data_IF_292222551028
#
_entry.id   IF_292222551028
#
_cell.length_a   1.000
_cell.length_b   1.000
_cell.length_c   1.000
_cell.angle_alpha   90.00
_cell.angle_beta   90.00
_cell.angle_gamma   90.00
#
_symmetry.space_group_name_H-M   'P 1'
#
loop_
_entity.id
_entity.type
_entity.pdbx_description
1 polymer ?
#
# COMPACT_ATOMS: atom_id res chain seq x y z
N UNK A 1 53.61 -30.54 27.68
CA UNK A 1 54.51 -29.61 28.16
C UNK A 1 54.24 -29.22 26.86
N UNK A 2 53.86 -27.70 27.39
CA UNK A 2 53.33 -26.91 25.66
C UNK A 2 54.83 -26.24 25.40
N UNK A 3 55.28 -26.16 24.03
CA UNK A 3 56.23 -25.65 23.54
C UNK A 3 56.48 -24.44 23.49
N UNK A 4 57.17 -23.64 24.50
CA UNK A 4 57.21 -22.22 25.17
C UNK A 4 57.42 -21.55 23.66
N UNK A 5 58.42 -22.23 23.04
CA UNK A 5 59.26 -22.06 21.64
C UNK A 5 58.28 -21.58 20.56
N UNK A 6 57.18 -22.93 20.35
CA UNK A 6 56.17 -22.43 19.13
C UNK A 6 55.25 -21.55 20.04
N UNK A 7 54.65 -21.98 21.49
CA UNK A 7 53.93 -20.25 21.62
C UNK A 7 54.72 -18.98 21.44
N UNK A 8 55.75 -18.34 21.45
CA UNK A 8 56.73 -17.59 21.26
C UNK A 8 56.01 -16.82 19.44
N UNK A 9 56.52 -18.29 18.73
CA UNK A 9 56.41 -17.63 17.83
C UNK A 9 55.20 -17.53 16.81
N UNK A 10 54.03 -17.65 17.43
CA UNK A 10 52.69 -18.35 17.02
C UNK A 10 52.28 -16.82 17.49
N UNK A 11 52.68 -16.31 18.94
CA UNK A 11 51.92 -15.07 19.32
C UNK A 11 52.66 -14.25 18.20
N UNK A 12 53.92 -14.17 17.88
CA UNK A 12 55.00 -12.70 17.40
C UNK A 12 54.12 -13.10 16.08
N UNK A 13 53.78 -13.97 15.44
CA UNK A 13 53.08 -14.08 13.69
C UNK A 13 51.76 -13.53 13.99
N UNK A 14 50.77 -13.34 15.00
CA UNK A 14 49.51 -12.79 15.23
C UNK A 14 50.34 -11.57 15.55
N UNK A 15 50.74 -11.03 16.37
CA UNK A 15 51.03 -10.01 15.97
C UNK A 15 51.52 -8.78 15.32
N UNK A 16 52.42 -9.72 13.82
CA UNK A 16 53.15 -8.89 12.83
C UNK A 16 51.61 -8.62 12.14
N UNK A 17 50.41 -9.80 11.86
CA UNK A 17 49.83 -10.06 11.27
C UNK A 17 48.45 -8.31 11.27
N UNK A 18 47.72 -8.56 13.01
CA UNK A 18 47.64 -7.65 13.24
C UNK A 18 47.88 -6.26 13.10
N UNK A 19 49.65 -6.11 13.20
CA UNK A 19 50.14 -4.77 12.95
C UNK A 19 50.14 -4.92 11.54
N UNK A 20 50.33 -5.16 10.97
CA UNK A 20 50.12 -5.19 9.25
C UNK A 20 48.75 -4.38 8.87
N UNK A 21 47.76 -5.43 9.15
CA UNK A 21 46.12 -5.32 9.32
C UNK A 21 45.76 -3.83 9.34
N UNK A 22 45.91 -3.40 10.92
CA UNK A 22 46.07 -1.90 11.45
C UNK A 22 46.79 -1.13 10.49
N UNK A 23 47.82 -1.35 9.80
CA UNK A 23 49.04 -0.09 9.41
C UNK A 23 48.41 0.14 8.16
N UNK A 24 47.74 -0.85 7.64
CA UNK A 24 47.33 -0.74 5.60
C UNK A 24 46.09 0.11 5.75
N UNK A 25 44.81 0.34 7.00
CA UNK A 25 44.11 0.93 7.25
C UNK A 25 42.76 0.34 6.71
N UNK A 26 41.71 0.01 7.68
CA UNK A 26 40.38 -0.11 6.36
C UNK A 26 39.85 0.93 6.19
N UNK A 27 40.08 1.37 5.23
CA UNK A 27 39.65 3.19 4.66
C UNK A 27 38.11 2.26 3.86
N UNK A 28 37.09 2.42 5.19
CA UNK A 28 36.02 2.18 4.27
C UNK A 28 35.80 3.99 3.73
N UNK A 29 35.59 3.56 2.57
CA UNK A 29 35.27 4.97 1.74
C UNK A 29 33.41 5.03 1.78
N UNK A 30 32.72 6.20 2.24
CA UNK A 30 31.78 6.13 1.55
C UNK A 30 31.46 6.09 0.26
N UNK A 31 30.47 5.25 -0.44
CA UNK A 31 30.48 5.59 -1.67
C UNK A 31 30.21 6.87 -2.65
N UNK A 32 31.06 6.93 -3.80
CA UNK A 32 31.11 8.47 -4.20
C UNK A 32 29.28 8.78 -4.53
N UNK A 33 29.03 10.26 -3.93
CA UNK A 33 27.47 10.41 -4.34
C UNK A 33 27.28 10.69 -6.04
N UNK A 34 26.72 9.61 -6.32
CA UNK A 34 26.23 9.02 -8.22
C UNK A 34 24.79 10.10 -8.21
N UNK A 35 24.33 10.96 -7.28
CA UNK A 35 23.23 11.59 -7.61
C UNK A 35 23.37 12.52 -9.17
N UNK A 36 24.25 13.47 -9.45
CA UNK A 36 24.52 13.69 -10.27
C UNK A 36 24.67 13.03 -12.04
N UNK A 37 25.35 11.86 -11.35
CA UNK A 37 25.74 11.05 -12.65
C UNK A 37 24.37 10.43 -13.52
N UNK A 38 24.03 10.34 -12.32
CA UNK A 38 22.48 9.23 -12.47
C UNK A 38 21.10 10.14 -12.89
N UNK A 39 21.44 11.57 -12.59
CA UNK A 39 20.40 12.48 -13.42
C UNK A 39 20.52 13.19 -14.89
N UNK A 40 21.92 13.30 -14.84
CA UNK A 40 22.13 13.38 -16.55
C UNK A 40 22.05 11.81 -17.31
N UNK A 41 22.16 11.46 -16.50
CA UNK A 41 21.97 9.93 -17.70
C UNK A 41 20.45 9.85 -18.00
N UNK A 42 19.85 10.03 -17.21
CA UNK A 42 17.85 9.65 -17.13
C UNK A 42 17.72 11.17 -18.10
N UNK A 43 18.44 12.35 -17.92
CA UNK A 43 18.12 13.49 -19.10
C UNK A 43 18.69 13.00 -20.48
N UNK A 44 19.72 12.37 -20.54
CA UNK A 44 20.22 11.98 -22.09
C UNK A 44 19.35 10.91 -22.62
N UNK A 45 18.60 10.23 -21.66
CA UNK A 45 17.61 8.87 -22.36
C UNK A 45 16.35 9.56 -22.60
N UNK A 46 15.74 10.63 -21.78
CA UNK A 46 14.61 11.04 -22.18
C UNK A 46 14.59 12.44 -22.85
N UNK A 47 13.75 12.24 -24.41
CA UNK A 47 13.71 12.86 -25.30
C UNK A 47 12.92 14.25 -25.01
N UNK A 48 13.60 15.09 -25.32
CA UNK A 48 13.33 16.69 -25.30
C UNK A 48 12.02 16.62 -25.87
N UNK A 49 10.73 16.28 -24.92
CA UNK A 49 9.30 16.41 -25.64
C UNK A 49 9.13 17.86 -25.83
N UNK A 50 7.58 17.82 -27.05
CA UNK A 50 7.58 19.44 -27.39
C UNK A 50 6.04 19.30 -26.37
N UNK A 51 5.93 18.71 -25.28
CA UNK A 51 5.06 18.51 -24.23
C UNK A 51 4.91 20.14 -23.33
N UNK A 52 4.04 20.53 -24.07
CA UNK A 52 3.56 22.18 -23.48
C UNK A 52 4.01 21.90 -21.57
N UNK A 53 4.60 22.51 -20.85
CA UNK A 53 4.33 22.35 -19.59
C UNK A 53 2.99 22.44 -19.19
N UNK A 54 2.73 21.51 -18.32
CA UNK A 54 1.00 21.79 -17.84
C UNK A 54 1.12 22.68 -16.96
N UNK A 55 0.66 23.85 -17.14
CA UNK A 55 0.49 25.64 -16.31
C UNK A 55 0.92 24.65 -14.96
N UNK A 56 2.21 24.68 -14.45
CA UNK A 56 2.06 24.50 -13.22
C UNK A 56 1.01 25.15 -12.45
N UNK A 57 0.19 24.30 -11.88
CA UNK A 57 -1.29 24.48 -10.54
C UNK A 57 -0.97 25.46 -9.40
N UNK A 58 0.71 25.63 -9.46
CA UNK A 58 0.96 26.61 -7.85
C UNK A 58 0.97 28.61 -8.53
N UNK A 59 0.58 28.43 -9.96
CA UNK A 59 0.65 29.74 -9.98
C UNK A 59 -1.02 30.23 -10.79
N UNK A 60 -1.56 31.05 -9.65
CA UNK A 60 -3.31 31.46 -10.09
C UNK A 60 -2.87 31.98 -11.37
N UNK A 61 -3.50 32.08 -12.60
CA UNK A 61 -3.64 32.33 -13.61
C UNK A 61 -4.56 32.28 -14.47
N UNK A 62 -5.53 32.57 -14.21
CA UNK A 62 -6.79 32.27 -15.26
C UNK A 62 -6.75 32.35 -16.72
N UNK A 63 -7.48 31.52 -17.79
CA UNK A 63 -6.94 31.96 -19.49
C UNK A 63 -6.68 30.69 -20.26
N UNK A 64 -8.51 29.72 -20.37
CA UNK A 64 -8.58 29.45 -21.49
C UNK A 64 -7.65 27.87 -21.69
N UNK A 65 -8.23 26.75 -21.44
CA UNK A 65 -8.24 25.74 -22.14
C UNK A 65 -8.17 26.07 -23.57
N UNK A 66 -7.39 26.12 -24.86
CA UNK A 66 -7.47 25.43 -25.70
C UNK A 66 -7.47 24.21 -26.65
N UNK A 67 -8.48 23.58 -26.81
CA UNK A 67 -8.70 22.63 -26.96
C UNK A 67 -8.16 22.55 -28.62
N UNK A 68 -7.15 21.28 -28.71
CA UNK A 68 -6.67 20.77 -29.99
C UNK A 68 -7.17 20.07 -30.46
N UNK A 69 -8.53 20.56 -31.71
CA UNK A 69 -9.84 19.33 -32.42
C UNK A 69 -8.88 18.19 -32.98
N UNK A 70 -9.27 17.55 -32.93
CA UNK A 70 -8.45 16.06 -33.68
C UNK A 70 -9.88 15.16 -33.60
N UNK A 71 -10.76 15.42 -34.16
CA UNK A 71 -12.01 14.13 -34.37
C UNK A 71 -11.65 12.87 -34.61
N UNK A 72 -11.99 12.06 -33.34
CA UNK A 72 -12.44 10.30 -33.41
C UNK A 72 -13.76 10.61 -32.95
N UNK A 73 -14.77 10.86 -33.89
CA UNK A 73 -16.13 10.94 -32.63
C UNK A 73 -16.12 9.15 -32.35
N UNK A 74 -16.09 8.81 -31.01
CA UNK A 74 -16.41 7.84 -30.23
C UNK A 74 -17.43 8.99 -29.46
N UNK A 75 -19.14 8.66 -30.09
CA UNK A 75 -19.87 9.02 -28.40
C UNK A 75 -19.45 7.69 -27.77
N UNK A 76 -19.18 8.57 -26.49
CA UNK A 76 -19.29 7.74 -25.21
C UNK A 76 -20.22 8.11 -24.75
N UNK A 77 -21.87 7.42 -25.49
CA UNK A 77 -22.66 7.23 -24.19
C UNK A 77 -22.53 6.25 -23.14
N UNK A 78 -21.83 6.94 -22.11
CA UNK A 78 -21.80 6.63 -20.78
C UNK A 78 -23.16 6.84 -20.64
N UNK A 79 -24.28 6.80 -20.39
CA UNK A 79 -25.04 6.82 -19.27
C UNK A 79 -24.78 6.63 -18.27
N UNK A 80 -23.32 7.13 -17.84
CA UNK A 80 -22.78 7.02 -16.24
C UNK A 80 -23.71 7.95 -15.52
N UNK A 81 -24.89 7.19 -14.75
CA UNK A 81 -25.53 7.33 -13.68
C UNK A 81 -24.49 7.49 -12.68
N UNK A 82 -24.24 8.53 -12.03
CA UNK A 82 -23.70 8.88 -11.11
C UNK A 82 -23.92 8.48 -9.67
N UNK A 83 -22.98 7.03 -9.78
CA UNK A 83 -23.22 6.17 -8.60
C UNK A 83 -23.22 7.37 -7.37
N UNK A 84 -23.96 7.33 -7.26
CA UNK A 84 -23.81 8.26 -5.54
C UNK A 84 -23.09 7.28 -4.53
N UNK A 85 -21.75 7.66 -4.40
CA UNK A 85 -20.72 6.38 -4.01
C UNK A 85 -21.06 6.65 -2.59
N UNK A 86 -21.31 5.48 -1.78
CA UNK A 86 -21.40 5.58 -0.47
C UNK A 86 -20.13 6.20 0.37
N UNK A 87 -20.98 7.13 0.91
CA UNK A 87 -20.39 8.23 1.95
C UNK A 87 -20.43 7.57 3.21
N UNK A 88 -19.52 6.93 3.78
CA UNK A 88 -20.08 6.66 5.46
C UNK A 88 -19.67 7.75 6.43
N UNK A 89 -19.13 8.78 6.16
CA UNK A 89 -19.25 9.80 6.98
C UNK A 89 -20.51 11.01 7.00
N UNK A 90 -21.05 10.18 6.03
CA UNK A 90 -22.66 10.57 5.66
C UNK A 90 -23.86 10.37 6.77
N UNK A 91 -23.45 9.18 7.01
CA UNK A 91 -24.19 8.48 8.68
C UNK A 91 -24.26 8.86 9.88
N UNK A 92 -25.39 9.60 10.11
CA UNK A 92 -25.71 10.26 11.65
C UNK A 92 -24.99 9.51 13.02
N UNK A 93 -25.02 9.60 13.85
CA UNK A 93 -24.47 9.10 15.26
C UNK A 93 -25.67 8.45 15.94
N UNK A 94 -26.80 9.09 15.30
CA UNK A 94 -28.27 8.55 15.82
C UNK A 94 -28.49 7.29 14.80
N UNK A 95 -27.96 7.32 13.51
CA UNK A 95 -28.06 5.65 12.76
C UNK A 95 -26.92 4.92 12.59
N UNK A 96 -26.24 4.73 13.46
CA UNK A 96 -25.10 4.09 13.54
C UNK A 96 -25.45 2.33 14.18
N UNK A 97 -25.42 1.63 13.44
CA UNK A 97 -25.34 0.41 13.39
C UNK A 97 -24.59 -0.99 13.75
N UNK A 98 -24.40 -1.61 14.66
CA UNK A 98 -23.12 -2.32 14.71
C UNK A 98 -23.57 -3.97 14.66
N UNK A 99 -22.63 -4.40 14.42
CA UNK A 99 -22.95 -5.92 13.34
C UNK A 99 -21.14 -6.93 14.16
N UNK A 100 -21.58 -7.83 14.62
CA UNK A 100 -20.68 -8.94 14.92
C UNK A 100 -19.69 -9.49 13.89
N UNK A 101 -18.78 -9.16 13.67
CA UNK A 101 -17.87 -9.61 13.01
C UNK A 101 -16.58 -10.31 13.58
N UNK A 102 -16.86 -11.97 13.26
CA UNK A 102 -16.02 -12.90 13.26
C UNK A 102 -14.25 -13.13 12.42
N UNK A 103 -12.86 -12.23 12.74
CA UNK A 103 -12.23 -12.54 12.47
C UNK A 103 -11.09 -13.67 12.81
N UNK A 104 -11.61 -14.91 11.77
CA UNK A 104 -10.83 -15.76 11.42
C UNK A 104 -9.32 -16.28 12.06
N UNK A 105 -8.35 -15.55 11.52
CA UNK A 105 -7.44 -15.44 12.27
C UNK A 105 -7.02 -15.00 13.23
N UNK A 106 -7.53 -14.25 13.99
CA UNK A 106 -7.37 -13.30 14.94
C UNK A 106 -8.20 -14.19 16.22
N UNK A 107 -8.92 -15.35 15.72
CA UNK A 107 -9.98 -15.79 16.78
C UNK A 107 -10.73 -15.42 17.46
N UNK A 108 -11.27 -13.88 17.30
CA UNK A 108 -11.90 -13.59 18.01
C UNK A 108 -13.36 -12.65 17.31
N UNK A 109 -14.29 -12.60 17.60
CA UNK A 109 -15.26 -11.82 17.15
C UNK A 109 -15.38 -10.10 18.07
N UNK A 110 -15.43 -9.49 17.04
CA UNK A 110 -15.65 -7.77 17.67
C UNK A 110 -16.87 -7.27 16.86
N UNK A 111 -17.37 -5.88 17.46
CA UNK A 111 -18.63 -5.70 17.50
C UNK A 111 -17.92 -3.81 16.60
N UNK A 112 -18.45 -4.19 15.04
CA UNK A 112 -18.12 -3.21 14.39
C UNK A 112 -18.94 -2.69 13.98
N UNK A 113 -19.01 -0.78 14.10
CA UNK A 113 -19.95 -0.33 13.53
C UNK A 113 -19.86 0.20 11.59
N UNK A 114 -21.01 0.92 11.62
CA UNK A 114 -21.57 0.63 10.51
C UNK A 114 -21.00 1.96 9.40
N UNK A 115 -20.32 2.95 10.09
CA UNK A 115 -19.67 3.97 9.68
C UNK A 115 -18.25 3.99 9.62
N UNK A 116 -17.61 2.43 10.29
CA UNK A 116 -16.03 2.20 10.41
C UNK A 116 -15.32 1.11 9.51
N UNK A 117 -14.20 1.23 9.35
CA UNK A 117 -13.61 -0.09 8.70
C UNK A 117 -13.98 -0.89 9.56
N UNK A 118 -13.72 -2.28 8.24
CA UNK A 118 -13.35 -3.54 8.99
C UNK A 118 -11.73 -3.37 9.46
N UNK A 119 -10.99 -3.05 8.65
CA UNK A 119 -9.50 -2.97 8.85
C UNK A 119 -8.86 -1.86 10.17
N UNK A 120 -10.12 -0.62 10.19
CA UNK A 120 -9.80 0.29 11.67
C UNK A 120 -10.64 -0.90 13.04
N UNK A 121 -11.58 -1.17 12.59
CA UNK A 121 -12.19 -2.13 13.66
C UNK A 121 -10.85 -2.70 14.46
N UNK A 122 -10.25 -3.73 13.27
CA UNK A 122 -9.19 -5.05 13.86
C UNK A 122 -7.99 -3.96 14.41
N UNK A 123 -7.95 -2.80 13.93
CA UNK A 123 -6.27 -1.96 14.77
C UNK A 123 -6.89 -1.19 15.93
N UNK A 124 -7.88 -1.22 16.34
CA UNK A 124 -8.05 -0.44 17.73
C UNK A 124 -8.26 -1.76 18.16
N UNK A 125 -8.21 -2.93 18.09
CA UNK A 125 -8.09 -4.17 18.78
C UNK A 125 -6.38 -4.36 19.32
N UNK A 126 -5.54 -3.51 18.66
CA UNK A 126 -4.00 -3.92 18.56
C UNK A 126 -4.10 -5.09 17.67
N UNK A 127 -4.51 -5.21 17.26
CA UNK A 127 -4.05 -6.59 15.64
C UNK A 127 -3.61 -5.84 14.58
N UNK A 128 -2.69 -6.77 14.24
CA UNK A 128 -1.20 -6.55 12.82
C UNK A 128 -1.91 -6.98 11.14
N UNK A 129 -3.11 -6.62 11.31
CA UNK A 129 -3.91 -6.90 9.94
C UNK A 129 -3.00 -6.45 8.34
N UNK A 130 -3.34 -7.02 7.38
CA UNK A 130 -2.18 -6.47 6.17
C UNK A 130 -3.21 -5.40 5.84
N UNK A 131 -2.33 -4.67 4.97
CA UNK A 131 -2.56 -3.50 4.58
C UNK A 131 -1.38 -2.65 4.06
N UNK A 132 -1.71 -1.79 3.01
CA UNK A 132 -0.46 -1.12 1.87
C UNK A 132 -1.07 0.64 2.19
N UNK A 133 -2.40 0.94 0.98
CA UNK A 133 -2.56 1.91 0.63
C UNK A 133 -3.30 2.51 1.37
N UNK A 134 -4.44 1.80 1.67
CA UNK A 134 -5.43 2.08 2.66
C UNK A 134 -6.66 2.95 1.55
N UNK A 135 -6.53 2.87 0.73
CA UNK A 135 -7.63 3.63 -0.80
C UNK A 135 -8.26 2.58 -1.86
N UNK A 136 -8.56 1.52 -0.99
CA UNK A 136 -9.30 0.16 -2.00
C UNK A 136 -8.36 -0.51 -3.53
N UNK A 137 -6.91 0.44 -3.70
CA UNK A 137 -6.35 0.17 -5.01
C UNK A 137 -5.35 -0.63 -5.10
N UNK A 138 -5.02 -1.56 -4.09
CA UNK A 138 -3.44 -2.34 -3.90
C UNK A 138 -4.01 -3.67 -3.62
N UNK A 139 -4.96 -4.04 -3.35
CA UNK A 139 -5.24 -5.46 -2.89
C UNK A 139 -4.61 -6.10 -1.48
N UNK A 140 -3.39 -5.35 -0.84
CA UNK A 140 -2.48 -5.67 0.29
C UNK A 140 -4.10 -5.98 1.45
N UNK A 141 -5.01 -4.88 1.79
CA UNK A 141 -6.30 -5.53 2.69
C UNK A 141 -7.06 -6.36 1.98
N UNK A 142 -6.60 -7.33 1.73
CA UNK A 142 -8.29 -8.07 1.07
C UNK A 142 -7.95 -9.21 2.34
N UNK A 143 -9.14 -9.78 2.38
CA UNK A 143 -9.85 -10.69 3.15
C UNK A 143 -10.74 -11.59 2.53
N UNK A 144 -11.40 -12.44 2.93
CA UNK A 144 -12.99 -13.01 2.36
C UNK A 144 -13.88 -13.45 3.29
N UNK A 145 -14.77 -13.34 2.80
CA UNK A 145 -16.11 -13.09 3.37
C UNK A 145 -16.71 -15.14 3.60
N UNK A 146 -16.75 -15.94 4.99
CA UNK A 146 -17.10 -16.83 4.67
C UNK A 146 -18.55 -18.05 4.16
N UNK A 147 -19.33 -17.04 4.33
CA UNK A 147 -20.78 -17.11 4.15
C UNK A 147 -21.31 -16.71 2.83
N UNK A 148 -20.25 -16.27 1.96
CA UNK A 148 -20.80 -16.43 0.28
C UNK A 148 -20.65 -14.90 -0.38
N UNK A 149 -21.26 -14.36 -0.85
CA UNK A 149 -21.13 -13.08 -1.87
C UNK A 149 -20.77 -12.30 -0.69
N UNK A 150 -19.99 -11.39 -1.02
CA UNK A 150 -19.72 -10.00 -0.12
C UNK A 150 -20.75 -9.09 -0.07
N UNK A 151 -21.44 -8.61 -1.24
CA UNK A 151 -22.17 -7.47 -1.36
C UNK A 151 -22.99 -7.91 0.11
N UNK A 152 -23.62 -9.00 0.55
CA UNK A 152 -24.76 -9.37 1.34
C UNK A 152 -24.05 -8.62 2.78
N UNK A 153 -22.76 -8.79 3.36
CA UNK A 153 -22.23 -8.68 4.26
C UNK A 153 -21.50 -7.57 4.36
N UNK A 154 -20.82 -6.68 3.44
CA UNK A 154 -20.46 -5.42 3.23
C UNK A 154 -20.19 -4.35 1.89
N UNK A 155 -20.08 -3.39 2.35
CA UNK A 155 -20.27 -1.97 1.30
C UNK A 155 -18.87 -1.53 1.33
N UNK A 156 -18.43 -1.34 0.07
CA UNK A 156 -17.29 -0.69 -0.08
C UNK A 156 -17.69 0.58 -0.26
N UNK A 157 -16.67 1.57 0.22
CA UNK A 157 -16.35 2.64 -0.27
C UNK A 157 -15.77 3.70 -1.51
N UNK A 158 -14.92 2.50 -1.53
CA UNK A 158 -14.24 2.65 -2.75
C UNK A 158 -13.57 1.07 -3.21
N UNK A 159 -13.53 0.96 -4.04
CA UNK A 159 -13.16 -0.83 -5.32
C UNK A 159 -12.52 0.12 -6.42
N UNK A 160 -11.52 -0.33 -6.59
CA UNK A 160 -11.08 -0.39 -7.66
C UNK A 160 -10.35 -1.27 -8.42
N UNK A 161 -10.28 -2.41 -7.98
CA UNK A 161 -9.43 -3.44 -7.58
C UNK A 161 -10.10 -4.93 -8.17
N UNK A 162 -11.25 -4.90 -7.11
CA UNK A 162 -11.77 -6.05 -7.27
C UNK A 162 -13.13 -5.83 -8.18
N UNK A 163 -12.51 -6.76 -9.25
CA UNK A 163 -13.81 -7.19 -10.22
C UNK A 163 -15.63 -7.61 -9.37
N UNK A 164 -16.68 -7.52 -9.84
CA UNK A 164 -17.74 -7.75 -9.34
C UNK A 164 -18.06 -9.51 -9.43
N UNK A 165 -16.91 -10.22 -10.34
CA UNK A 165 -17.14 -11.37 -9.93
C UNK A 165 -15.94 -12.06 -9.00
N UNK A 166 -15.10 -11.39 -8.38
CA UNK A 166 -14.23 -11.85 -7.18
C UNK A 166 -15.29 -11.24 -5.67
N UNK A 167 -15.64 -10.03 -6.03
CA UNK A 167 -17.18 -9.53 -4.63
C UNK A 167 -18.02 -10.94 -4.67
N UNK A 168 -18.87 -11.12 -5.81
CA UNK A 168 -19.25 -12.55 -5.71
C UNK A 168 -18.69 -13.70 -5.51
N UNK A 169 -18.03 -14.23 -5.09
CA UNK A 169 -16.91 -15.01 -4.47
C UNK A 169 -16.39 -14.86 -2.61
N UNK A 170 -17.13 -13.77 -2.44
CA UNK A 170 -16.58 -13.28 -1.28
C UNK A 170 -15.44 -12.61 -0.97
N UNK A 171 -14.71 -12.44 -1.99
CA UNK A 171 -13.35 -11.46 -1.30
C UNK A 171 -14.01 -9.83 -1.40
N UNK A 172 -12.92 -9.55 0.02
CA UNK A 172 -13.42 -8.00 0.48
C UNK A 172 -12.38 -7.39 0.74
N UNK A 173 -12.07 -6.09 0.41
CA UNK A 173 -11.22 -5.24 1.12
C UNK A 173 -11.42 -4.69 2.16
N UNK A 174 -10.63 -4.88 2.92
CA UNK A 174 -11.12 -4.73 4.46
C UNK A 174 -10.55 -3.03 5.02
N UNK A 175 -9.82 -2.71 4.12
CA UNK A 175 -9.33 -0.85 4.32
C UNK A 175 -10.33 -0.13 3.75
N UNK A 176 -11.51 -0.45 3.20
CA UNK A 176 -12.65 0.27 2.40
C UNK A 176 -13.87 -0.26 2.66
N UNK A 177 -14.00 -1.38 3.24
CA UNK A 177 -15.15 -2.60 3.31
C UNK A 177 -15.81 -1.71 5.03
N UNK A 178 -17.42 -1.74 4.50
CA UNK A 178 -18.22 -1.20 5.96
C UNK A 178 -19.11 -2.11 6.05
N UNK A 179 -19.42 -3.10 7.27
CA UNK A 179 -19.95 -3.97 7.68
C UNK A 179 -21.83 -3.51 7.64
N UNK A 180 -22.27 -4.42 7.06
CA UNK A 180 -23.67 -4.47 6.64
C UNK A 180 -25.03 -5.81 7.45
N UNK A 181 -23.98 -6.73 8.03
CA UNK A 181 -24.42 -7.76 8.20
C UNK A 181 -23.70 -8.31 9.83
N UNK A 182 -24.34 -9.47 9.90
CA UNK A 182 -23.22 -10.07 11.03
C UNK A 182 -22.41 -11.02 9.80
N UNK A 183 -21.08 -11.37 10.25
CA UNK A 183 -20.46 -12.31 9.39
C UNK A 183 -18.71 -13.12 9.82
N UNK A 184 -18.26 -14.15 9.50
CA UNK A 184 -16.86 -14.21 9.03
C UNK A 184 -16.43 -13.82 8.32
N UNK A 185 -15.72 -13.33 8.73
CA UNK A 185 -14.01 -12.44 7.97
C UNK A 185 -13.13 -13.73 8.20
N UNK A 186 -12.31 -13.98 7.06
CA UNK A 186 -10.87 -14.43 7.04
C UNK A 186 -9.63 -13.50 6.50
N UNK A 187 -9.07 -12.68 7.25
CA UNK A 187 -8.28 -11.89 6.69
C UNK A 187 -6.57 -12.73 5.56
N UNK A 188 -5.91 -11.99 5.06
CA UNK A 188 -4.96 -12.40 4.09
C UNK A 188 -5.30 -13.01 2.91
N UNK A 189 -6.31 -13.09 2.68
CA UNK A 189 -7.02 -13.58 0.99
C UNK A 189 -6.88 -12.87 0.48
N UNK A 190 -6.64 -13.20 -0.74
CA UNK A 190 -6.47 -12.45 -1.83
C UNK A 190 -6.94 -13.25 -3.56
N UNK A 191 -7.78 -12.77 -4.42
CA UNK A 191 -8.06 -13.42 -5.39
C UNK A 191 -7.00 -13.67 -5.86
#
# INVERSE_FOLDING_TARGET
MVDVLGLGLGLTLVLIVVALHYSEGTEWRTPDDISQEVLERRAETVPETDFPEPMNRSIGGGGGAVAVGGGAEGELEGDDEEDAGFDPAAISDDEVEYFDVEYVNEGETIEVANNETLLEAGEEEDWDLPYACRQGQCLSCGGKVQDGDAHDYVRHSNNETLGEDEVEKGYVLTCTAYPTDDFTLETNETP
#
